data_IF_733849659081
#
_entry.id   IF_733849659081
#
_cell.length_a   1.000
_cell.length_b   1.000
_cell.length_c   1.000
_cell.angle_alpha   90.00
_cell.angle_beta   90.00
_cell.angle_gamma   90.00
#
_symmetry.space_group_name_H-M   'P 1'
#
loop_
_entity.id
_entity.type
_entity.pdbx_description
1 polymer ?
#
# COMPACT_ATOMS: atom_id res chain seq x y z
N UNK A 1 -17.30 -12.73 28.22
CA UNK A 1 -16.76 -13.71 27.96
C UNK A 1 -16.16 -12.79 26.51
N UNK A 2 -14.59 -13.31 26.18
CA UNK A 2 -14.22 -12.53 24.81
C UNK A 2 -14.88 -12.74 23.85
N UNK A 3 -15.65 -12.18 22.40
CA UNK A 3 -15.83 -12.59 21.61
C UNK A 3 -14.83 -13.10 20.80
N UNK A 4 -15.10 -14.28 20.10
CA UNK A 4 -13.89 -15.26 19.42
C UNK A 4 -13.46 -14.32 18.32
N UNK A 5 -12.67 -14.47 18.37
CA UNK A 5 -11.82 -13.76 16.83
C UNK A 5 -11.64 -14.58 15.91
N UNK A 6 -11.88 -14.39 15.13
CA UNK A 6 -11.69 -14.90 13.63
C UNK A 6 -10.19 -15.47 13.27
N UNK A 7 -9.36 -14.91 13.89
CA UNK A 7 -8.17 -14.92 13.82
C UNK A 7 -7.47 -15.96 14.78
N UNK A 8 -7.60 -17.14 14.21
CA UNK A 8 -6.99 -18.44 15.05
C UNK A 8 -5.57 -18.70 14.48
N UNK A 9 -4.71 -19.43 15.08
CA UNK A 9 -3.33 -19.98 14.66
C UNK A 9 -3.17 -20.86 13.92
N UNK A 10 -4.14 -21.60 13.22
CA UNK A 10 -4.69 -22.03 11.94
C UNK A 10 -4.83 -21.56 10.86
N UNK A 11 -5.32 -20.56 10.92
CA UNK A 11 -5.76 -19.26 9.95
C UNK A 11 -4.16 -18.37 9.52
N UNK A 12 -3.84 -18.06 10.39
CA UNK A 12 -2.55 -17.68 10.33
C UNK A 12 -1.22 -18.72 9.59
N UNK A 13 -1.61 -19.33 10.01
CA UNK A 13 -0.27 -20.76 8.92
C UNK A 13 -0.82 -20.95 7.80
N UNK A 14 -2.23 -21.53 7.69
CA UNK A 14 -2.40 -21.45 6.41
C UNK A 14 -2.02 -19.67 5.66
N UNK A 15 -2.20 -18.75 6.03
CA UNK A 15 -1.92 -17.94 5.16
C UNK A 15 -0.45 -17.53 5.22
N UNK A 16 0.23 -17.27 6.17
CA UNK A 16 2.25 -17.70 5.75
C UNK A 16 2.45 -18.53 5.06
N UNK A 17 1.39 -20.18 5.07
CA UNK A 17 2.32 -21.01 4.40
C UNK A 17 2.04 -20.70 3.01
N UNK A 18 1.15 -19.85 2.14
CA UNK A 18 0.91 -19.84 1.14
C UNK A 18 1.94 -18.27 0.47
N UNK A 19 1.78 -17.22 1.30
CA UNK A 19 3.13 -16.01 1.69
C UNK A 19 4.21 -16.53 0.99
N UNK A 20 4.79 -17.06 1.63
CA UNK A 20 6.21 -18.37 1.90
C UNK A 20 6.30 -18.62 -0.09
N UNK A 21 5.02 -19.05 -0.44
CA UNK A 21 5.28 -19.46 -1.72
C UNK A 21 5.11 -18.51 -2.58
N UNK A 22 5.27 -17.44 -2.08
CA UNK A 22 5.38 -15.88 -3.56
C UNK A 22 3.92 -15.72 -3.64
N UNK A 23 2.48 -16.41 -3.11
CA UNK A 23 1.00 -16.25 -3.03
C UNK A 23 0.93 -15.00 -2.83
N UNK A 24 0.16 -13.88 -3.87
CA UNK A 24 -0.23 -12.65 -3.64
C UNK A 24 -1.25 -12.65 -2.23
N UNK A 25 -1.24 -11.51 -1.38
CA UNK A 25 -2.07 -11.39 0.16
C UNK A 25 -3.34 -11.73 -0.26
N UNK A 26 -4.23 -11.21 -0.96
CA UNK A 26 -5.68 -11.49 -1.13
C UNK A 26 -5.95 -12.84 -1.43
N UNK A 27 -4.91 -13.83 -2.19
CA UNK A 27 -5.26 -14.76 -2.86
C UNK A 27 -4.74 -15.70 -1.65
N UNK A 28 -4.16 -15.37 -0.48
CA UNK A 28 -3.64 -16.20 0.50
C UNK A 28 -4.49 -16.11 1.62
N UNK A 29 -5.20 -15.24 1.89
CA UNK A 29 -6.42 -14.77 2.63
C UNK A 29 -7.40 -16.23 2.13
N UNK A 30 -8.13 -15.41 0.90
CA UNK A 30 -9.20 -16.56 0.47
C UNK A 30 -8.85 -18.09 0.36
N UNK A 31 -7.57 -18.39 0.08
CA UNK A 31 -7.44 -19.42 0.37
C UNK A 31 -7.30 -20.18 2.34
N UNK A 32 -7.38 -19.14 2.92
CA UNK A 32 -7.46 -19.30 4.57
C UNK A 32 -8.88 -19.50 4.51
N UNK A 33 -9.66 -19.01 4.21
CA UNK A 33 -11.45 -18.63 4.09
C UNK A 33 -11.56 -17.28 4.80
N UNK A 34 -10.27 -16.49 4.42
CA UNK A 34 -10.61 -15.45 5.05
C UNK A 34 -10.95 -14.14 4.02
N UNK A 35 -12.16 -13.11 4.35
CA UNK A 35 -12.69 -11.88 3.28
C UNK A 35 -11.23 -11.25 3.29
N UNK A 36 -9.96 -10.78 2.16
CA UNK A 36 -9.20 -9.86 2.32
C UNK A 36 -9.14 -8.42 2.46
N UNK A 37 -10.19 -8.07 2.66
CA UNK A 37 -10.63 -6.45 3.41
C UNK A 37 -10.38 -7.31 5.58
N UNK A 38 -10.98 -8.00 5.82
CA UNK A 38 -10.39 -8.67 7.04
C UNK A 38 -9.44 -8.71 7.39
N UNK A 39 -8.68 -9.84 6.57
CA UNK A 39 -7.01 -9.75 6.59
C UNK A 39 -6.17 -8.68 6.48
N UNK A 40 -6.21 -7.42 5.47
CA UNK A 40 -5.67 -6.13 5.82
C UNK A 40 -6.14 -5.16 6.93
N UNK A 41 -7.30 -5.59 7.50
CA UNK A 41 -7.62 -4.92 9.11
C UNK A 41 -6.98 -5.67 9.93
N UNK A 42 -6.26 -6.79 9.91
CA UNK A 42 -5.66 -7.21 10.91
C UNK A 42 -4.12 -6.81 10.55
N UNK A 43 -3.90 -6.95 9.74
CA UNK A 43 -2.60 -6.69 9.27
C UNK A 43 -2.28 -5.12 9.58
N UNK A 44 -2.83 -4.78 9.22
CA UNK A 44 -2.93 -3.07 9.45
C UNK A 44 -2.86 -2.89 11.59
N UNK A 45 -3.80 -3.33 11.76
CA UNK A 45 -4.08 -3.62 13.86
C UNK A 45 -2.74 -3.89 14.10
N UNK A 46 -1.95 -5.14 13.50
CA UNK A 46 -0.58 -6.04 13.90
C UNK A 46 0.73 -4.90 13.91
N UNK A 47 0.65 -4.45 12.70
CA UNK A 47 1.56 -3.22 12.35
C UNK A 47 1.88 -2.29 13.65
N UNK A 48 0.35 -1.76 13.84
CA UNK A 48 0.46 -0.57 15.17
C UNK A 48 0.09 -1.09 16.07
N UNK A 49 0.26 -2.69 16.51
CA UNK A 49 0.04 -3.29 18.24
C UNK A 49 1.83 -3.69 18.28
N UNK A 50 1.76 -3.40 19.73
CA UNK A 50 3.60 -3.70 20.39
C UNK A 50 3.28 -4.96 20.65
N UNK A 51 2.27 -5.72 21.08
CA UNK A 51 2.03 -7.03 21.72
C UNK A 51 0.84 -7.40 21.44
N UNK A 52 0.65 -9.25 21.80
CA UNK A 52 -0.41 -9.55 21.66
C UNK A 52 -0.79 -10.15 19.87
N UNK A 53 -2.20 -10.98 19.78
CA UNK A 53 -2.43 -12.14 18.97
C UNK A 53 -2.08 -11.11 17.41
N UNK A 54 -2.98 -9.93 17.10
CA UNK A 54 -2.60 -8.70 15.90
C UNK A 54 -0.93 -8.63 15.97
N UNK A 55 -0.46 -8.54 16.70
CA UNK A 55 1.34 -8.26 16.69
C UNK A 55 2.12 -9.26 15.80
N UNK A 56 1.70 -10.93 17.16
CA UNK A 56 2.45 -12.27 16.47
C UNK A 56 1.66 -12.25 15.14
N UNK A 57 1.18 -12.37 14.56
CA UNK A 57 0.22 -12.70 13.41
C UNK A 57 1.20 -11.88 12.06
N UNK A 58 1.08 -10.35 12.48
CA UNK A 58 2.23 -9.37 11.81
C UNK A 58 3.59 -9.84 11.35
N UNK A 59 4.18 -9.93 12.58
CA UNK A 59 5.43 -10.56 12.74
C UNK A 59 5.57 -12.17 12.07
N UNK A 60 5.04 -13.02 12.33
CA UNK A 60 4.74 -14.07 11.63
C UNK A 60 4.22 -13.84 9.87
N UNK A 61 3.94 -12.97 9.35
CA UNK A 61 3.47 -12.76 8.21
C UNK A 61 4.71 -12.22 7.30
N UNK A 62 5.64 -10.93 8.31
CA UNK A 62 6.78 -10.52 7.98
C UNK A 62 8.11 -11.38 7.64
N UNK A 63 7.91 -12.37 8.73
CA UNK A 63 8.52 -13.27 8.45
C UNK A 63 8.67 -14.26 7.06
N UNK A 64 7.19 -14.88 6.39
CA UNK A 64 6.70 -15.21 5.81
C UNK A 64 7.27 -14.80 4.34
N UNK A 65 7.02 -13.29 4.35
CA UNK A 65 6.66 -12.24 3.10
C UNK A 65 8.87 -12.16 3.17
N UNK A 66 9.75 -12.19 3.86
CA UNK A 66 11.14 -12.05 4.07
C UNK A 66 11.28 -13.66 3.73
N UNK A 67 10.70 -15.02 3.69
CA UNK A 67 11.57 -16.07 3.58
C UNK A 67 11.03 -16.36 1.52
N UNK A 68 9.72 -15.90 1.36
CA UNK A 68 9.41 -15.62 0.04
C UNK A 68 10.35 -15.20 -1.13
N UNK A 69 10.56 -13.84 -0.29
CA UNK A 69 11.79 -13.29 -1.04
C UNK A 69 13.05 -13.39 -1.16
N UNK A 70 13.70 -14.32 0.13
CA UNK A 70 14.94 -14.87 -0.35
C UNK A 70 14.56 -16.45 -1.52
N UNK A 71 13.65 -16.92 -0.81
CA UNK A 71 12.86 -17.74 -2.34
C UNK A 71 12.86 -16.91 -3.66
N UNK A 72 12.52 -16.35 -3.96
CA UNK A 72 12.58 -15.77 -5.37
C UNK A 72 13.94 -15.12 -5.98
N UNK A 73 14.88 -14.56 -5.13
CA UNK A 73 16.08 -14.54 -5.22
C UNK A 73 17.00 -15.23 -5.50
N UNK A 74 16.96 -16.45 -4.54
CA UNK A 74 17.18 -17.92 -5.26
C UNK A 74 16.96 -18.46 -6.81
N UNK A 75 15.34 -18.37 -7.01
CA UNK A 75 15.00 -19.03 -8.20
C UNK A 75 15.67 -17.66 -9.19
N UNK A 76 15.79 -16.67 -9.20
CA UNK A 76 16.09 -15.32 -10.17
C UNK A 76 17.66 -15.71 -10.41
N UNK A 77 18.30 -16.61 -9.35
CA UNK A 77 19.93 -16.56 -9.74
C UNK A 77 20.33 -18.05 -10.70
N UNK A 78 18.81 -18.68 -10.92
CA UNK A 78 19.32 -19.99 -10.94
C UNK A 78 19.13 -19.96 -12.61
N UNK A 79 18.11 -18.98 -13.00
CA UNK A 79 18.25 -18.69 -14.57
C UNK A 79 18.15 -17.51 -15.27
N UNK A 80 18.71 -16.96 -16.24
CA UNK A 80 18.56 -15.85 -16.93
C UNK A 80 16.95 -15.63 -17.01
N UNK A 81 16.36 -14.52 -16.42
CA UNK A 81 14.99 -13.96 -16.83
C UNK A 81 14.31 -14.97 -15.76
N UNK A 82 14.79 -15.36 -14.91
CA UNK A 82 13.93 -15.99 -13.36
C UNK A 82 13.01 -14.78 -13.28
N UNK A 83 12.25 -14.89 -11.89
CA UNK A 83 10.94 -14.16 -11.62
C UNK A 83 10.92 -12.63 -11.08
N UNK A 84 12.32 -11.69 -11.40
CA UNK A 84 12.48 -10.59 -10.84
C UNK A 84 11.86 -9.39 -11.43
N UNK A 85 10.36 -9.66 -12.10
CA UNK A 85 9.37 -8.90 -12.25
C UNK A 85 8.60 -8.77 -11.34
N UNK A 86 8.39 -9.85 -10.56
CA UNK A 86 7.85 -10.59 -9.01
C UNK A 86 8.38 -9.65 -8.05
N UNK A 87 9.53 -9.50 -8.11
CA UNK A 87 10.29 -8.72 -6.76
C UNK A 87 9.75 -7.57 -7.05
N UNK A 88 9.99 -6.94 -8.13
CA UNK A 88 10.14 -5.77 -8.44
C UNK A 88 8.49 -5.10 -8.26
N UNK A 89 7.64 -5.69 -8.34
CA UNK A 89 6.18 -5.57 -8.08
C UNK A 89 5.51 -6.02 -6.66
N UNK A 90 6.10 -6.14 -6.04
CA UNK A 90 6.15 -6.99 -4.49
C UNK A 90 6.90 -6.06 -3.56
N UNK A 91 7.99 -5.65 -3.84
CA UNK A 91 9.19 -4.91 -3.26
C UNK A 91 9.28 -3.60 -3.96
N UNK A 92 8.84 -3.13 -4.58
CA UNK A 92 9.00 -1.99 -5.54
C UNK A 92 10.52 -0.82 -5.36
N UNK A 93 10.12 -0.60 -3.06
CA UNK A 93 10.79 0.50 -2.94
C UNK A 93 12.62 -0.80 -2.66
N UNK A 94 12.81 -1.39 -2.97
CA UNK A 94 13.89 -2.54 -2.76
C UNK A 94 14.28 -3.04 -4.40
N UNK A 95 13.41 -3.06 -4.96
CA UNK A 95 13.91 -4.06 -5.90
C UNK A 95 13.65 -3.17 -7.60
N UNK A 96 12.72 -1.72 -7.47
CA UNK A 96 11.73 -1.31 -8.51
C UNK A 96 13.15 -0.49 -9.27
N UNK A 97 13.37 -0.33 -10.34
CA UNK A 97 14.35 0.28 -11.57
C UNK A 97 14.29 1.55 -10.76
N UNK A 98 15.48 2.46 -10.08
CA UNK A 98 15.54 3.50 -10.38
C UNK A 98 16.01 4.40 -11.58
N UNK A 99 15.32 5.07 -11.62
CA UNK A 99 15.40 5.84 -13.56
C UNK A 99 16.24 7.37 -12.75
N UNK A 100 17.12 7.98 -12.68
CA UNK A 100 17.15 8.77 -13.08
C UNK A 100 17.41 10.52 -13.81
N UNK A 101 16.12 10.35 -14.67
CA UNK A 101 15.73 11.37 -15.53
C UNK A 101 16.75 12.23 -15.53
N UNK A 102 17.76 12.74 -16.02
CA UNK A 102 18.12 14.57 -16.38
C UNK A 102 17.42 15.03 -17.75
N UNK A 103 16.43 16.09 -17.19
CA UNK A 103 15.87 17.03 -18.14
C UNK A 103 16.39 18.39 -18.01
N UNK A 104 16.68 18.01 -19.37
CA UNK A 104 17.34 19.48 -20.46
C UNK A 104 16.30 20.03 -20.80
N UNK A 105 15.35 20.97 -20.55
CA UNK A 105 14.60 21.48 -21.58
C UNK A 105 13.94 22.77 -20.97
N UNK A 106 14.01 23.86 -21.88
CA UNK A 106 13.39 25.02 -21.75
C UNK A 106 11.72 25.41 -21.45
N UNK A 107 11.65 25.47 -19.94
CA UNK A 107 10.28 26.02 -19.17
C UNK A 107 9.65 26.92 -19.78
N UNK A 108 8.44 26.63 -20.64
CA UNK A 108 7.94 27.56 -21.34
C UNK A 108 6.45 27.80 -19.98
N UNK A 109 6.48 29.12 -19.85
CA UNK A 109 5.60 29.44 -18.75
C UNK A 109 4.20 29.47 -19.79
N UNK A 110 3.33 28.49 -19.59
CA UNK A 110 2.02 28.71 -20.28
C UNK A 110 0.75 29.20 -19.77
N UNK A 111 0.60 30.63 -19.27
CA UNK A 111 -0.64 31.04 -18.80
C UNK A 111 -1.67 30.15 -18.93
N UNK A 112 -2.04 29.23 -18.06
CA UNK A 112 -3.40 28.28 -17.98
C UNK A 112 -4.64 29.18 -17.18
N UNK A 113 -4.73 30.51 -17.43
CA UNK A 113 -5.84 31.14 -16.85
C UNK A 113 -7.02 30.95 -15.71
N UNK A 114 -5.88 30.39 -15.13
CA UNK A 114 -6.52 30.25 -13.56
C UNK A 114 -6.99 30.85 -13.21
N UNK A 115 -8.14 31.81 -12.72
CA UNK A 115 -8.64 32.87 -12.25
C UNK A 115 -8.37 32.72 -11.06
N UNK A 116 -7.19 34.06 -10.31
CA UNK A 116 -7.13 34.07 -9.25
C UNK A 116 -8.31 34.26 -8.30
N UNK A 117 -8.20 33.03 -7.29
CA UNK A 117 -9.58 33.29 -6.56
C UNK A 117 -9.77 34.60 -5.68
N UNK A 118 -9.94 35.16 -5.24
CA UNK A 118 -10.52 36.34 -4.12
C UNK A 118 -9.77 37.15 -3.61
N UNK A 119 -10.09 38.07 -3.71
CA UNK A 119 -9.73 39.30 -3.52
C UNK A 119 -11.56 39.80 -2.97
N UNK A 120 -11.36 39.86 -1.71
CA UNK A 120 -12.69 39.84 -0.62
C UNK A 120 -11.90 41.33 -0.69
N UNK A 121 -12.97 42.38 -1.18
CA UNK A 121 -12.41 43.89 -0.91
C UNK A 121 -13.48 44.33 -0.06
N UNK A 122 -13.40 44.68 1.38
CA UNK A 122 -14.32 45.05 2.68
C UNK A 122 -14.96 46.28 2.10
N UNK A 123 -16.30 46.31 1.36
CA UNK A 123 -17.23 47.16 1.56
C UNK A 123 -17.36 48.76 1.39
N UNK A 124 -17.92 49.47 0.25
CA UNK A 124 -18.78 50.69 1.22
C UNK A 124 -20.09 50.76 -0.08
N UNK A 125 -21.06 51.54 0.00
CA UNK A 125 -22.74 51.23 0.19
C UNK A 125 -23.28 51.42 -1.00
N UNK A 126 -24.80 50.61 -1.00
CA UNK A 126 -25.43 50.84 -2.21
C UNK A 126 -25.62 52.78 -1.98
N UNK A 127 -25.81 53.28 -2.55
CA UNK A 127 -26.31 54.67 -3.02
C UNK A 127 -28.08 54.46 -3.62
N UNK A 128 -28.79 54.90 -2.90
CA UNK A 128 -30.29 54.99 -2.83
C UNK A 128 -31.01 54.41 -4.45
N UNK A 129 -31.80 53.71 -3.79
CA UNK A 129 -33.20 53.48 -4.34
C UNK A 129 -33.79 55.12 -5.28
N UNK A 130 -33.82 55.24 -7.00
CA UNK A 130 -34.82 56.30 -7.44
C UNK A 130 -35.91 55.12 -8.11
N UNK A 131 -36.84 54.88 -7.28
CA UNK A 131 -38.29 55.53 -8.00
C UNK A 131 -38.71 54.59 -9.23
N UNK A 132 -39.54 53.80 -8.86
CA UNK A 132 -41.10 54.01 -9.33
C UNK A 132 -42.06 53.12 -9.07
#
# INVERSE_FOLDING_TARGET
MARRTKLTPERTKRICDQVRKGVPYETAARLAGIDPSTFYRWKARGERAKRGLYREFWEALQQADAEAEAALIEETKKERGGPRWILERRWPERWGQKVDVKFEGTVFAVDWGIPDGDETEPGDPRPDAQEA
#
